data_IF_817041405018
#
_entry.id   IF_817041405018
#
_cell.length_a   1.000
_cell.length_b   1.000
_cell.length_c   1.000
_cell.angle_alpha   90.00
_cell.angle_beta   90.00
_cell.angle_gamma   90.00
#
_symmetry.space_group_name_H-M   'P 1'
#
loop_
_entity.id
_entity.type
_entity.pdbx_description
1 polymer ?
#
# COMPACT_ATOMS: atom_id res chain seq x y z
N UNK A 1 6.06 45.07 -53.99
CA UNK A 1 6.70 43.46 -53.44
C UNK A 1 6.36 43.61 -52.63
N UNK A 2 5.07 43.06 -51.73
CA UNK A 2 5.39 43.15 -50.22
C UNK A 2 5.84 41.37 -49.97
N UNK A 3 6.79 41.11 -49.17
CA UNK A 3 6.89 39.76 -48.52
C UNK A 3 6.40 40.09 -47.30
N UNK A 4 5.30 38.80 -47.08
CA UNK A 4 4.21 38.67 -46.12
C UNK A 4 5.53 37.28 -45.39
N UNK A 5 6.27 37.74 -43.89
CA UNK A 5 6.38 36.50 -43.11
C UNK A 5 5.68 35.96 -42.79
N UNK A 6 5.20 34.38 -42.66
CA UNK A 6 4.53 33.84 -41.99
C UNK A 6 5.42 33.56 -40.65
N UNK A 7 4.70 33.86 -39.42
CA UNK A 7 5.11 33.15 -38.56
C UNK A 7 4.62 31.85 -37.96
N UNK A 8 5.22 31.09 -37.67
CA UNK A 8 5.09 30.05 -37.07
C UNK A 8 5.01 29.76 -35.65
N UNK A 9 3.83 29.91 -35.05
CA UNK A 9 3.97 29.92 -33.90
C UNK A 9 3.71 28.03 -33.68
N UNK A 10 5.23 27.34 -33.24
CA UNK A 10 5.46 26.10 -32.35
C UNK A 10 4.80 26.31 -31.18
N UNK A 11 3.59 25.91 -30.83
CA UNK A 11 3.18 25.70 -29.68
C UNK A 11 3.69 24.50 -29.42
N UNK A 12 4.48 24.54 -28.26
CA UNK A 12 5.35 23.24 -27.44
C UNK A 12 4.63 22.76 -26.14
N UNK A 13 3.51 22.19 -26.84
CA UNK A 13 2.65 21.66 -25.20
C UNK A 13 3.76 20.86 -24.46
N UNK A 14 3.82 21.49 -22.62
CA UNK A 14 3.95 21.06 -21.84
C UNK A 14 2.93 19.86 -21.23
N UNK A 15 3.55 18.31 -22.26
CA UNK A 15 3.04 17.13 -21.31
C UNK A 15 3.53 16.80 -20.48
N UNK A 16 3.03 17.56 -19.23
CA UNK A 16 3.28 17.05 -18.19
C UNK A 16 3.39 15.99 -17.93
N UNK A 17 4.54 14.94 -17.91
CA UNK A 17 4.52 13.06 -17.79
C UNK A 17 3.98 13.19 -16.21
N UNK A 18 2.41 12.87 -16.40
CA UNK A 18 2.27 12.43 -14.92
C UNK A 18 3.05 10.78 -14.93
N UNK A 19 4.14 10.96 -13.72
CA UNK A 19 4.88 9.70 -13.73
C UNK A 19 3.61 8.97 -12.44
N UNK A 20 3.19 8.28 -13.15
CA UNK A 20 2.20 6.76 -12.52
C UNK A 20 3.28 6.01 -11.88
N UNK A 21 3.49 6.72 -10.27
CA UNK A 21 4.09 5.54 -9.50
C UNK A 21 3.58 4.22 -9.86
N UNK A 22 4.37 4.15 -10.38
CA UNK A 22 4.37 2.06 -10.11
C UNK A 22 4.80 1.52 -8.90
N UNK A 23 3.73 1.41 -8.03
CA UNK A 23 3.98 0.83 -7.27
C UNK A 23 4.01 -0.96 -7.11
N UNK A 24 4.83 -1.32 -7.61
CA UNK A 24 5.35 -2.69 -8.02
C UNK A 24 3.94 -4.03 -7.41
N UNK A 25 2.68 -3.77 -7.66
CA UNK A 25 1.87 -4.21 -7.37
C UNK A 25 1.83 -5.57 -7.73
N UNK A 26 2.07 -5.94 -8.88
CA UNK A 26 2.14 -7.21 -9.32
C UNK A 26 3.28 -8.07 -9.35
N UNK A 27 4.52 -7.67 -8.95
CA UNK A 27 6.01 -8.18 -8.45
C UNK A 27 5.83 -8.51 -6.76
N UNK A 28 5.43 -7.95 -6.13
CA UNK A 28 5.13 -7.78 -4.50
C UNK A 28 3.80 -8.98 -4.44
N UNK A 29 2.92 -8.73 -4.95
CA UNK A 29 2.16 -10.40 -5.46
C UNK A 29 2.89 -11.40 -5.79
N UNK A 30 2.80 -11.08 -6.54
CA UNK A 30 3.66 -12.77 -7.28
C UNK A 30 4.37 -13.45 -6.29
N UNK A 31 5.50 -12.55 -5.70
CA UNK A 31 6.65 -13.00 -4.92
C UNK A 31 5.89 -13.77 -3.60
N UNK A 32 4.64 -13.15 -3.58
CA UNK A 32 3.96 -14.03 -2.09
C UNK A 32 2.47 -14.57 -2.25
N UNK A 33 2.46 -14.94 -3.55
CA UNK A 33 1.06 -15.67 -4.41
C UNK A 33 -0.20 -14.81 -3.86
N UNK A 34 -0.35 -13.91 -3.64
CA UNK A 34 -1.25 -12.76 -3.20
C UNK A 34 -2.36 -12.49 -4.74
N UNK A 35 -3.12 -11.64 -4.46
CA UNK A 35 -3.61 -10.13 -5.91
C UNK A 35 -3.18 -9.25 -5.60
N UNK A 36 -2.68 -8.35 -7.24
CA UNK A 36 -2.61 -7.18 -7.01
C UNK A 36 -3.54 -5.84 -5.94
N UNK A 37 -4.44 -6.18 -6.65
CA UNK A 37 -5.52 -5.81 -6.11
C UNK A 37 -5.86 -5.40 -4.40
N UNK A 38 -5.59 -7.02 -4.31
CA UNK A 38 -5.77 -6.67 -2.51
C UNK A 38 -4.39 -5.86 -1.74
N UNK A 39 -3.31 -5.85 -1.95
CA UNK A 39 -2.48 -4.50 -1.72
C UNK A 39 -2.78 -3.61 -2.18
N UNK A 40 -3.21 -3.50 -3.02
CA UNK A 40 -3.61 -1.99 -3.77
C UNK A 40 -4.55 -1.65 -2.64
N UNK A 41 -5.75 -2.11 -2.24
CA UNK A 41 -6.90 -2.16 -1.65
C UNK A 41 -6.47 -2.03 -0.28
N UNK A 42 -5.35 -2.50 0.30
CA UNK A 42 -4.80 -2.33 1.73
C UNK A 42 -4.14 -0.72 1.69
N UNK A 43 -3.58 -0.80 0.67
CA UNK A 43 -2.33 0.67 0.62
C UNK A 43 -3.24 1.74 0.92
N UNK A 44 -4.78 1.64 -0.14
CA UNK A 44 -5.70 2.38 0.13
C UNK A 44 -6.23 2.85 0.83
N UNK A 45 -6.66 2.05 1.54
CA UNK A 45 -7.66 2.09 3.22
C UNK A 45 -6.69 2.48 4.07
N UNK A 46 -5.42 2.31 4.12
CA UNK A 46 -4.25 2.27 5.34
C UNK A 46 -3.57 3.85 5.11
N UNK A 47 -3.53 4.26 4.31
CA UNK A 47 -2.80 5.55 3.83
C UNK A 47 -3.77 6.95 2.71
N UNK A 48 -4.65 6.28 2.02
CA UNK A 48 -4.90 6.76 1.06
C UNK A 48 -3.89 7.06 -0.36
N UNK A 49 -2.88 5.82 -0.47
CA UNK A 49 -1.87 5.99 -1.53
C UNK A 49 -0.73 6.72 -1.42
N UNK A 50 -1.04 7.25 0.02
CA UNK A 50 0.37 8.49 0.80
C UNK A 50 1.96 7.71 0.89
N UNK A 51 2.62 8.27 0.18
CA UNK A 51 3.83 6.88 0.64
C UNK A 51 4.01 8.25 1.90
N UNK A 52 4.55 8.94 1.98
CA UNK A 52 4.83 9.85 3.37
C UNK A 52 4.19 9.53 4.83
N UNK A 53 2.83 8.90 4.21
CA UNK A 53 2.09 9.22 5.64
C UNK A 53 2.48 8.60 7.06
N UNK A 54 2.64 8.83 8.05
CA UNK A 54 2.68 8.34 9.33
C UNK A 54 1.53 8.44 10.29
N UNK A 55 1.27 7.40 11.02
CA UNK A 55 -0.09 7.81 11.87
C UNK A 55 1.00 7.68 13.15
N UNK A 56 0.70 8.64 14.09
CA UNK A 56 1.10 7.77 15.35
C UNK A 56 -0.20 8.21 16.83
N UNK A 57 -0.96 7.62 16.07
CA UNK A 57 -2.25 7.63 17.17
C UNK A 57 -2.15 6.63 17.75
N UNK A 58 -1.33 5.42 17.67
CA UNK A 58 -1.61 4.15 18.48
C UNK A 58 -1.53 4.44 19.82
N UNK A 59 -2.16 3.74 20.76
CA UNK A 59 -1.68 4.24 22.21
C UNK A 59 -1.21 3.30 22.59
N UNK A 60 -0.36 2.29 22.56
CA UNK A 60 0.81 1.63 22.61
C UNK A 60 1.88 2.40 22.40
N UNK A 61 2.14 3.25 21.63
CA UNK A 61 3.19 4.40 21.60
C UNK A 61 3.78 4.01 20.04
N UNK A 62 3.32 3.23 19.33
CA UNK A 62 3.92 2.19 17.89
C UNK A 62 3.39 3.75 16.90
N UNK A 63 3.94 3.97 15.94
CA UNK A 63 3.71 4.22 14.45
C UNK A 63 3.64 3.13 13.69
N UNK A 64 2.47 3.88 12.74
CA UNK A 64 2.33 3.42 11.59
C UNK A 64 3.14 4.23 10.19
N UNK A 65 3.98 3.55 9.36
CA UNK A 65 4.66 4.05 8.34
C UNK A 65 4.58 3.89 7.03
N UNK A 66 4.24 5.21 5.94
CA UNK A 66 4.24 4.78 4.42
C UNK A 66 2.90 4.39 3.80
N UNK A 67 3.23 4.29 2.83
CA UNK A 67 2.51 3.72 1.75
C UNK A 67 1.02 2.34 2.48
N UNK A 68 2.18 1.80 2.52
CA UNK A 68 1.53 0.20 3.42
C UNK A 68 1.10 0.78 4.90
N UNK A 69 1.24 1.37 5.79
CA UNK A 69 1.00 1.41 7.25
C UNK A 69 1.91 0.45 8.00
N UNK A 70 3.39 0.27 7.60
CA UNK A 70 4.15 -0.72 8.26
C UNK A 70 4.23 -0.07 9.96
N UNK A 71 3.67 -1.26 10.78
CA UNK A 71 3.43 -0.57 12.23
C UNK A 71 4.98 -0.88 12.88
N UNK A 72 5.43 0.14 13.72
CA UNK A 72 7.10 0.35 14.04
C UNK A 72 7.39 -0.85 15.15
N UNK A 73 6.48 -1.69 15.64
CA UNK A 73 7.15 -2.93 15.80
C UNK A 73 7.99 -4.14 14.71
N UNK A 74 7.93 -3.76 13.65
CA UNK A 74 8.67 -4.51 12.75
C UNK A 74 9.98 -4.22 12.21
N UNK A 75 10.30 -2.58 13.09
CA UNK A 75 11.39 -2.05 12.54
C UNK A 75 12.54 -2.60 13.39
N UNK A 76 12.73 -3.26 14.32
CA UNK A 76 13.58 -4.18 14.68
C UNK A 76 14.36 -5.28 13.85
N UNK A 77 13.29 -6.15 13.22
CA UNK A 77 13.63 -7.06 12.43
C UNK A 77 14.06 -6.63 10.67
N UNK A 78 13.24 -5.26 10.68
CA UNK A 78 13.56 -4.32 9.16
C UNK A 78 14.66 -3.87 9.36
N UNK A 79 15.42 -3.41 10.30
CA UNK A 79 16.59 -2.95 10.19
C UNK A 79 17.43 -3.83 9.84
N UNK A 80 17.64 -5.41 10.29
CA UNK A 80 18.22 -6.40 10.51
C UNK A 80 18.67 -6.56 8.72
N UNK A 81 17.85 -6.13 8.08
CA UNK A 81 17.60 -6.10 6.40
C UNK A 81 18.03 -5.10 5.95
N UNK A 82 18.59 -3.97 6.34
CA UNK A 82 18.95 -2.85 5.98
C UNK A 82 17.51 -1.79 5.53
N UNK A 83 16.33 -2.16 6.42
CA UNK A 83 15.50 -1.70 6.12
C UNK A 83 14.57 -0.62 6.85
N UNK A 84 15.17 0.53 6.94
CA UNK A 84 14.79 1.76 8.08
C UNK A 84 13.32 2.62 7.36
N UNK A 85 12.95 2.98 8.29
CA UNK A 85 11.99 4.24 8.43
C UNK A 85 11.85 4.83 7.49
N UNK A 86 12.82 5.48 7.23
CA UNK A 86 13.21 6.55 5.89
C UNK A 86 12.97 5.56 4.55
N UNK A 87 13.26 4.63 4.04
CA UNK A 87 13.40 4.03 3.28
C UNK A 87 12.02 3.82 3.24
N UNK A 88 11.39 2.85 4.03
CA UNK A 88 9.47 2.68 3.80
C UNK A 88 8.59 4.31 3.37
N UNK A 89 9.37 5.28 4.04
CA UNK A 89 8.92 6.46 3.34
C UNK A 89 9.45 7.26 2.06
N UNK A 90 10.08 6.60 1.66
CA UNK A 90 10.84 7.21 0.39
C UNK A 90 10.81 6.49 -0.84
N UNK A 91 10.44 4.68 -0.69
CA UNK A 91 10.77 3.80 -1.31
C UNK A 91 9.58 3.15 -1.54
N UNK A 92 8.02 3.65 -2.58
CA UNK A 92 7.05 3.08 -2.30
C UNK A 92 7.33 1.42 -2.52
N UNK A 93 8.03 1.29 -3.67
CA UNK A 93 8.14 -0.64 -3.77
C UNK A 93 8.64 -0.90 -2.78
N UNK A 94 9.55 -0.68 -2.14
CA UNK A 94 9.35 -1.49 -0.43
C UNK A 94 8.57 -1.53 0.45
N UNK A 95 8.20 -0.71 0.63
CA UNK A 95 6.75 -0.15 1.94
C UNK A 95 5.93 -1.75 1.02
N UNK A 96 5.76 -1.79 -0.06
CA UNK A 96 4.47 -2.41 -0.89
C UNK A 96 5.05 -3.89 -0.71
N UNK A 97 6.31 -4.40 -0.78
CA UNK A 97 6.90 -5.58 -0.57
C UNK A 97 6.84 -5.90 0.91
N UNK A 98 7.46 -5.36 2.07
CA UNK A 98 7.54 -5.20 3.30
C UNK A 98 5.95 -5.76 3.64
N UNK A 99 5.05 -4.92 3.06
CA UNK A 99 3.46 -5.32 3.40
C UNK A 99 2.69 -6.62 3.24
N UNK A 100 3.31 -6.78 1.71
CA UNK A 100 2.79 -8.22 1.25
C UNK A 100 3.44 -9.20 2.04
N UNK A 101 4.58 -8.89 2.68
CA UNK A 101 5.30 -10.35 3.60
C UNK A 101 4.85 -10.44 5.07
N UNK A 102 4.35 -9.14 5.42
CA UNK A 102 3.60 -9.06 6.93
C UNK A 102 2.13 -10.10 6.87
N UNK A 103 1.31 -9.45 5.28
CA UNK A 103 0.41 -10.21 4.99
C UNK A 103 0.74 -11.36 4.74
N UNK A 104 1.63 -11.99 4.61
CA UNK A 104 1.73 -13.47 4.25
C UNK A 104 2.08 -14.27 5.29
N UNK A 105 2.63 -13.98 6.07
CA UNK A 105 2.60 -14.52 7.78
C UNK A 105 1.14 -14.49 8.52
N UNK A 106 0.40 -13.48 8.02
CA UNK A 106 -0.83 -14.08 8.58
C UNK A 106 -1.59 -15.03 7.79
N UNK A 107 -0.99 -14.81 6.71
CA UNK A 107 -2.06 -16.26 5.46
C UNK A 107 -1.59 -17.46 5.76
N UNK A 108 0.00 -17.72 6.10
CA UNK A 108 0.47 -18.72 6.58
C UNK A 108 0.04 -19.12 7.81
N UNK A 109 -0.44 -18.11 9.01
CA UNK A 109 -1.15 -18.53 10.17
C UNK A 109 -2.43 -19.02 10.15
N UNK A 110 -3.23 -17.95 9.47
CA UNK A 110 -4.83 -18.17 9.57
C UNK A 110 -5.81 -19.27 8.15
N UNK A 111 -4.59 -19.14 7.30
CA UNK A 111 -5.19 -19.48 6.02
C UNK A 111 -5.47 -18.32 5.37
N UNK A 112 -5.22 -18.07 3.52
CA UNK A 112 -6.17 -17.33 3.04
C UNK A 112 -7.20 -16.87 2.96
N UNK A 113 -7.58 -16.13 3.87
CA UNK A 113 -8.97 -15.82 3.82
C UNK A 113 -9.09 -14.44 4.26
N UNK A 114 -10.51 -13.91 5.19
CA UNK A 114 -10.79 -12.35 5.70
C UNK A 114 -10.09 -12.38 6.98
N UNK A 115 -9.72 -13.38 8.02
CA UNK A 115 -9.36 -13.48 8.87
C UNK A 115 -8.01 -12.79 8.79
N UNK A 116 -7.18 -13.72 8.35
CA UNK A 116 -5.65 -13.05 7.98
C UNK A 116 -5.54 -11.45 7.53
N UNK A 117 -6.59 -11.28 6.10
CA UNK A 117 -6.55 -9.65 6.17
C UNK A 117 -6.65 -8.76 7.24
N UNK A 118 -7.92 -9.10 8.24
CA UNK A 118 -8.21 -8.39 9.35
C UNK A 118 -7.09 -8.59 10.46
N UNK A 119 -6.15 -9.46 10.42
CA UNK A 119 -5.22 -9.47 11.13
C UNK A 119 -4.05 -8.44 10.62
N UNK A 120 -3.76 -8.33 9.52
CA UNK A 120 -2.88 -7.02 9.41
C UNK A 120 -2.86 -6.12 9.82
N UNK A 121 -4.57 -5.09 9.99
CA UNK A 121 -4.06 -3.85 11.05
C UNK A 121 -4.20 -4.31 12.76
N UNK A 122 -4.83 -5.63 13.34
CA UNK A 122 -5.63 -5.83 14.72
C UNK A 122 -4.92 -6.59 14.87
N UNK A 123 -3.76 -7.19 14.44
CA UNK A 123 -2.64 -8.54 14.86
C UNK A 123 -3.28 -9.78 14.97
N UNK A 124 -2.66 -10.65 15.48
CA UNK A 124 -2.98 -11.94 15.40
C UNK A 124 -3.80 -12.55 17.05
N UNK A 125 -4.05 -11.72 18.37
CA UNK A 125 -4.21 -12.04 19.28
C UNK A 125 -5.29 -12.45 19.35
N UNK A 126 -6.22 -13.13 20.28
CA UNK A 126 -6.94 -14.05 20.63
C UNK A 126 -8.03 -12.68 21.35
N UNK A 127 -9.67 -13.35 21.41
CA UNK A 127 -10.64 -12.85 21.83
C UNK A 127 -11.82 -11.59 20.73
N UNK A 128 -13.06 -11.39 21.56
CA UNK A 128 -13.89 -11.25 20.33
C UNK A 128 -14.10 -9.61 19.76
N UNK A 129 -13.68 -9.10 20.91
CA UNK A 129 -13.30 -7.51 20.41
C UNK A 129 -12.67 -7.69 19.12
N UNK A 130 -11.16 -8.59 19.87
CA UNK A 130 -10.14 -8.28 18.38
C UNK A 130 -10.96 -8.67 16.99
N UNK A 131 -11.52 -9.70 17.07
CA UNK A 131 -12.62 -10.44 16.40
C UNK A 131 -13.21 -10.03 15.31
N UNK A 132 -14.53 -8.85 16.11
CA UNK A 132 -15.03 -7.68 15.25
C UNK A 132 -14.02 -6.83 14.79
N UNK A 133 -13.21 -6.11 15.69
CA UNK A 133 -12.31 -4.96 14.79
C UNK A 133 -11.61 -6.38 13.48
N UNK A 134 -11.11 -7.06 13.22
CA UNK A 134 -10.67 -7.52 12.10
C UNK A 134 -11.74 -7.69 11.00
N UNK A 135 -12.80 -8.10 11.36
CA UNK A 135 -13.92 -8.08 10.76
C UNK A 135 -14.46 -7.05 9.47
N UNK A 136 -14.14 -5.81 10.77
CA UNK A 136 -14.45 -4.14 10.08
C UNK A 136 -13.37 -4.03 9.71
N UNK A 137 -12.33 -4.44 9.48
CA UNK A 137 -11.30 -3.91 8.96
C UNK A 137 -11.26 -4.76 7.44
N UNK A 138 -11.62 -6.11 7.55
CA UNK A 138 -11.45 -6.50 6.14
C UNK A 138 -13.00 -6.42 5.34
N UNK A 139 -13.90 -6.14 5.95
CA UNK A 139 -15.36 -5.32 5.13
C UNK A 139 -14.61 -4.11 4.44
N UNK A 140 -14.14 -3.10 5.16
CA UNK A 140 -13.48 -2.50 4.26
C UNK A 140 -12.25 -2.57 3.30
N UNK A 141 -11.45 -3.42 3.09
CA UNK A 141 -10.79 -4.32 2.16
C UNK A 141 -11.44 -4.64 1.29
N UNK A 142 -12.14 -5.42 1.30
CA UNK A 142 -13.47 -6.04 0.58
C UNK A 142 -13.97 -5.02 -0.19
N UNK A 143 -14.86 -4.12 0.11
CA UNK A 143 -15.02 -3.35 -0.51
C UNK A 143 -13.87 -2.37 -1.59
N UNK A 144 -13.21 -1.54 -1.29
CA UNK A 144 -12.21 -1.54 -2.02
C UNK A 144 -11.40 -2.13 -3.18
N UNK A 145 -11.28 -3.59 -2.76
CA UNK A 145 -10.90 -5.12 -3.61
C UNK A 145 -11.76 -4.72 -4.73
N UNK A 146 -13.07 -4.97 -4.70
CA UNK A 146 -14.32 -5.48 -5.37
C UNK A 146 -14.17 -4.41 -6.00
N UNK A 147 -14.12 -3.00 -6.02
CA UNK A 147 -13.90 -1.78 -6.81
C UNK A 147 -13.01 -2.09 -7.81
N UNK A 148 -11.66 -2.16 -7.19
CA UNK A 148 -10.52 -2.63 -8.30
C UNK A 148 -10.63 -3.50 -9.24
N UNK A 149 -11.10 -4.92 -9.16
CA UNK A 149 -11.64 -5.71 -9.65
C UNK A 149 -12.72 -5.59 -11.42
N UNK A 150 -13.59 -4.30 -10.16
CA UNK A 150 -14.28 -3.81 -11.75
C UNK A 150 -14.25 -3.20 -12.04
N UNK A 151 -12.63 -2.24 -11.93
CA UNK A 151 -12.13 -1.47 -12.78
C UNK A 151 -10.93 -2.03 -13.79
N UNK A 152 -10.68 -3.67 -14.04
CA UNK A 152 -9.66 -4.00 -14.92
C UNK A 152 -10.62 -5.14 -15.78
N UNK A 153 -11.69 -4.98 -15.72
CA UNK A 153 -13.18 -5.54 -16.76
C UNK A 153 -13.25 -4.62 -17.56
#
# INVERSE_FOLDING_TARGET
>A
MLKVWSVVLLLSGLMGSHQVLAYCWDEAASRYDLEPELLQAIADVESGLRVQAINYANRNGTRDIGLMQINSIHLPRLLKQGITEERLLSEPCLSVQVGASILAEFIQRFGYNWMAVGSYNVGPGPGPQREALRQRYAERIWVRYQALIAQRR
#
